data_IF_045389331519
#
_entry.id   IF_045389331519
#
_cell.length_a   1.000
_cell.length_b   1.000
_cell.length_c   1.000
_cell.angle_alpha   90.00
_cell.angle_beta   90.00
_cell.angle_gamma   90.00
#
_symmetry.space_group_name_H-M   'P 1'
#
loop_
_entity.id
_entity.type
_entity.pdbx_description
1 polymer ?
#
# COMPACT_ATOMS: atom_id res chain seq x y z
N UNK A 1 -6.86 15.98 -16.72
CA UNK A 1 -6.38 15.55 -17.52
C UNK A 1 -6.29 14.08 -18.39
N UNK A 2 -6.11 14.11 -19.00
CA UNK A 2 -6.42 12.36 -19.71
C UNK A 2 -5.63 11.92 -18.97
N UNK A 3 -5.83 9.81 -18.39
CA UNK A 3 -4.80 9.73 -17.60
C UNK A 3 -4.31 8.96 -18.85
N UNK A 4 -2.38 8.69 -18.58
CA UNK A 4 -2.03 8.29 -19.60
C UNK A 4 -2.21 6.56 -20.09
N UNK A 5 -2.07 6.16 -21.27
CA UNK A 5 -2.86 5.31 -21.84
C UNK A 5 -1.95 3.95 -21.61
N UNK A 6 -2.73 3.19 -20.14
CA UNK A 6 -1.75 2.05 -19.50
C UNK A 6 -1.09 0.96 -20.68
N UNK A 7 -0.16 0.78 -20.89
CA UNK A 7 0.76 0.33 -21.54
C UNK A 7 0.69 -1.60 -20.93
N UNK A 8 -0.46 -2.32 -21.55
CA UNK A 8 -0.16 -4.11 -20.69
C UNK A 8 0.04 -4.87 -21.37
N UNK A 9 1.45 -5.46 -20.63
CA UNK A 9 1.34 -6.71 -20.94
C UNK A 9 1.42 -8.09 -20.03
N UNK A 10 1.93 -9.24 -20.69
CA UNK A 10 1.70 -10.65 -19.78
C UNK A 10 3.33 -11.21 -19.45
N UNK A 11 3.53 -11.93 -18.31
CA UNK A 11 4.03 -12.55 -18.09
C UNK A 11 3.82 -13.76 -17.22
N UNK A 12 4.73 -14.96 -18.07
CA UNK A 12 4.66 -15.77 -17.03
C UNK A 12 5.17 -16.20 -15.73
N UNK A 13 5.05 -16.85 -14.89
CA UNK A 13 5.75 -17.12 -13.17
C UNK A 13 5.68 -18.59 -13.52
N UNK A 14 7.00 -19.08 -12.51
CA UNK A 14 6.62 -20.46 -11.80
C UNK A 14 5.99 -20.31 -10.89
N UNK A 15 5.68 -19.19 -9.74
CA UNK A 15 4.63 -18.91 -9.05
C UNK A 15 4.12 -17.59 -8.29
N UNK A 16 3.25 -17.21 -8.27
CA UNK A 16 2.84 -16.02 -8.07
C UNK A 16 3.17 -15.54 -6.38
N UNK A 17 3.63 -16.97 -5.08
CA UNK A 17 4.55 -17.28 -4.44
C UNK A 17 5.08 -16.74 -4.10
N UNK A 18 6.25 -15.37 -3.68
CA UNK A 18 7.79 -15.40 -3.54
C UNK A 18 7.52 -15.43 -2.00
N UNK A 19 8.62 -16.01 -1.49
CA UNK A 19 9.29 -16.29 -0.21
C UNK A 19 9.83 -14.47 -0.20
N UNK A 20 9.35 -13.69 1.11
CA UNK A 20 9.75 -12.32 1.30
C UNK A 20 10.95 -12.39 2.35
N UNK A 21 11.84 -11.14 2.29
CA UNK A 21 12.79 -11.21 3.25
C UNK A 21 12.68 -10.18 3.99
N UNK A 22 11.35 -9.23 3.95
CA UNK A 22 11.44 -8.14 4.39
C UNK A 22 10.78 -8.42 5.78
N UNK A 23 11.06 -7.80 6.74
CA UNK A 23 10.67 -7.46 8.58
C UNK A 23 9.22 -8.63 8.58
N UNK A 24 8.23 -8.19 7.79
CA UNK A 24 7.22 -8.95 8.07
C UNK A 24 7.09 -10.36 7.83
N UNK A 25 8.04 -11.32 7.19
CA UNK A 25 8.17 -12.48 6.62
C UNK A 25 7.33 -12.82 5.77
N UNK A 26 7.32 -14.39 6.10
CA UNK A 26 5.97 -15.13 4.86
C UNK A 26 6.47 -14.99 3.31
N UNK A 27 5.22 -14.51 2.87
CA UNK A 27 5.25 -14.75 1.30
C UNK A 27 4.54 -13.90 0.71
N UNK A 28 5.26 -12.68 -0.47
CA UNK A 28 4.86 -11.89 -0.58
C UNK A 28 4.38 -12.40 -2.57
N UNK A 29 3.06 -11.69 -2.52
CA UNK A 29 2.06 -11.88 -3.43
C UNK A 29 1.92 -10.31 -4.31
N UNK A 30 2.42 -10.47 -5.43
CA UNK A 30 2.11 -9.69 -6.80
C UNK A 30 1.33 -10.21 -7.88
N UNK A 31 0.29 -10.17 -8.17
CA UNK A 31 -0.82 -10.72 -9.59
C UNK A 31 -0.08 -10.03 -10.35
N UNK A 32 0.30 -8.71 -10.55
CA UNK A 32 0.89 -7.69 -11.52
C UNK A 32 2.42 -7.05 -11.55
N UNK A 33 3.01 -6.99 -12.39
CA UNK A 33 4.08 -6.19 -12.32
C UNK A 33 4.33 -4.51 -13.07
N UNK A 34 4.40 -2.94 -12.26
CA UNK A 34 3.73 -1.87 -12.68
C UNK A 34 2.91 -1.64 -11.66
N UNK A 35 2.23 -0.17 -11.54
CA UNK A 35 0.91 -0.13 -10.56
C UNK A 35 0.49 1.20 -11.47
N UNK A 36 -0.71 0.80 -12.24
CA UNK A 36 -1.27 2.19 -12.60
C UNK A 36 -1.64 3.30 -11.44
N UNK A 37 -1.61 3.43 -10.00
CA UNK A 37 -1.73 4.22 -8.93
C UNK A 37 -0.86 5.41 -9.10
N UNK A 38 0.43 5.30 -10.07
CA UNK A 38 1.47 6.03 -10.28
C UNK A 38 2.21 6.94 -9.20
N UNK A 39 2.13 6.41 -7.98
CA UNK A 39 2.81 7.13 -6.87
C UNK A 39 3.58 7.70 -6.97
N UNK A 40 4.09 9.08 -6.59
CA UNK A 40 5.35 9.91 -6.91
C UNK A 40 6.71 9.52 -5.92
N UNK A 41 5.73 8.99 -4.68
CA UNK A 41 6.85 8.59 -3.94
C UNK A 41 6.98 6.86 -3.64
N UNK A 42 6.60 6.14 -5.17
CA UNK A 42 6.75 4.89 -4.67
C UNK A 42 8.21 4.22 -4.61
N UNK A 43 7.76 3.25 -3.42
CA UNK A 43 9.59 2.73 -3.27
C UNK A 43 9.89 1.68 -4.58
N UNK A 44 8.38 1.01 -4.70
CA UNK A 44 8.30 -0.28 -5.74
C UNK A 44 9.26 0.38 -7.16
N UNK A 45 9.16 1.43 -7.32
CA UNK A 45 9.27 1.78 -9.00
C UNK A 45 10.50 1.75 -9.35
N UNK A 46 11.55 0.84 -8.04
CA UNK A 46 13.51 0.00 -8.96
C UNK A 46 12.74 -0.87 -9.23
N UNK A 47 11.28 -1.56 -8.97
CA UNK A 47 11.08 -3.01 -9.84
C UNK A 47 11.51 -2.83 -11.61
N UNK A 48 11.14 -1.62 -11.90
CA UNK A 48 11.89 -1.37 -13.65
C UNK A 48 12.49 -2.14 -13.94
N UNK A 49 13.53 -1.97 -13.24
CA UNK A 49 15.11 -2.29 -13.37
C UNK A 49 15.10 -3.64 -13.68
N UNK A 50 14.27 -4.45 -13.23
CA UNK A 50 13.92 -6.12 -13.43
C UNK A 50 12.95 -6.56 -14.67
N UNK A 51 12.46 -5.90 -14.99
CA UNK A 51 11.57 -5.54 -16.43
C UNK A 51 11.89 -5.16 -17.39
N UNK A 52 12.03 -5.46 -18.98
CA UNK A 52 12.51 -4.81 -19.92
C UNK A 52 11.82 -3.42 -20.45
N UNK A 53 10.90 -2.83 -19.57
CA UNK A 53 9.90 -1.67 -19.73
C UNK A 53 10.89 -0.37 -19.77
N UNK A 54 11.03 0.89 -21.24
CA UNK A 54 11.39 1.89 -20.87
C UNK A 54 10.21 3.01 -20.29
N UNK A 55 9.16 2.52 -20.36
CA UNK A 55 8.13 3.74 -20.07
C UNK A 55 8.48 3.86 -18.67
N UNK A 56 7.72 5.18 -18.40
CA UNK A 56 7.40 5.59 -16.68
C UNK A 56 7.22 4.40 -16.10
N UNK A 57 7.26 4.61 -14.52
CA UNK A 57 6.37 3.83 -13.58
C UNK A 57 5.23 4.70 -13.50
N UNK A 58 4.09 3.21 -13.53
CA UNK A 58 3.04 3.85 -13.78
C UNK A 58 1.84 3.96 -14.59
N UNK A 59 2.82 3.44 -16.41
CA UNK A 59 2.33 4.03 -17.01
C UNK A 59 2.27 2.55 -18.34
N UNK A 60 2.75 1.65 -17.17
CA UNK A 60 2.73 0.12 -17.74
C UNK A 60 2.14 -0.91 -16.88
N UNK A 61 2.07 -2.23 -17.20
CA UNK A 61 1.00 -2.97 -16.48
C UNK A 61 1.23 -4.51 -16.72
N UNK A 62 2.24 -5.32 -16.36
CA UNK A 62 1.87 -6.34 -16.70
C UNK A 62 1.20 -7.97 -15.97
N UNK A 63 0.41 -8.28 -16.31
CA UNK A 63 -0.82 -9.46 -15.90
C UNK A 63 0.23 -10.58 -15.62
N UNK A 64 0.77 -10.94 -14.38
CA UNK A 64 1.15 -11.97 -14.27
C UNK A 64 0.18 -13.52 -14.57
N UNK A 65 0.79 -14.66 -15.18
CA UNK A 65 0.02 -15.82 -15.16
C UNK A 65 0.93 -16.81 -14.48
N UNK A 66 -0.19 -17.54 -13.70
CA UNK A 66 1.10 -18.66 -13.11
C UNK A 66 0.22 -20.17 -12.78
N UNK A 67 0.66 -20.93 -13.12
CA UNK A 67 0.46 -22.64 -12.49
C UNK A 67 -0.79 -22.64 -11.44
N UNK A 68 -1.91 -23.00 -11.04
CA UNK A 68 -2.55 -23.26 -9.83
C UNK A 68 -2.00 -23.57 -8.43
N UNK A 69 -2.50 -23.14 -7.46
CA UNK A 69 -1.67 -23.71 -6.25
C UNK A 69 -2.58 -25.27 -6.24
N UNK A 70 -1.75 -26.41 -6.03
CA UNK A 70 -2.36 -27.17 -6.15
C UNK A 70 -2.59 -27.97 -4.83
N UNK A 71 -1.43 -27.09 -3.79
CA UNK A 71 -1.86 -27.10 -2.31
C UNK A 71 -1.93 -25.89 -1.30
N UNK A 72 -2.79 -25.35 -0.80
CA UNK A 72 -2.53 -24.21 -0.30
C UNK A 72 -2.36 -24.26 1.17
N UNK A 73 -2.71 -25.65 1.39
CA UNK A 73 -2.50 -25.83 2.81
C UNK A 73 -1.40 -25.66 3.36
N UNK A 74 0.17 -25.78 2.55
CA UNK A 74 1.14 -25.75 2.57
C UNK A 74 2.00 -24.30 3.52
N UNK A 75 0.86 -23.21 3.01
CA UNK A 75 0.06 -21.93 3.35
C UNK A 75 -0.07 -21.62 5.25
N UNK A 76 -0.55 -22.77 5.89
CA UNK A 76 -1.31 -22.70 6.90
C UNK A 76 -0.16 -21.75 8.03
N UNK A 77 -0.95 -20.77 8.91
CA UNK A 77 0.06 -20.12 9.81
C UNK A 77 1.17 -19.44 8.96
N UNK A 78 1.25 -19.56 8.11
CA UNK A 78 2.22 -18.55 6.87
C UNK A 78 1.35 -17.04 6.65
N UNK A 79 2.42 -15.71 7.12
CA UNK A 79 2.00 -14.48 6.64
C UNK A 79 2.17 -14.87 5.05
N UNK A 80 0.95 -13.95 4.17
CA UNK A 80 1.34 -13.69 2.97
C UNK A 80 0.49 -12.60 2.58
N UNK A 81 1.16 -11.80 1.64
CA UNK A 81 0.88 -10.26 2.05
C UNK A 81 0.82 -9.89 0.40
N UNK A 82 -0.51 -9.74 0.27
CA UNK A 82 -0.78 -8.91 -1.37
C UNK A 82 -0.79 -7.45 -1.69
N UNK A 83 0.13 -7.23 -2.30
CA UNK A 83 -0.07 -5.81 -2.66
C UNK A 83 1.61 -5.11 -2.45
N UNK A 84 2.51 -5.58 -2.22
CA UNK A 84 3.50 -5.34 -1.77
C UNK A 84 4.72 -4.33 -2.70
N UNK A 85 4.81 -4.47 -3.78
CA UNK A 85 5.04 -4.14 -5.16
C UNK A 85 3.93 -3.47 -6.33
N UNK A 86 2.96 -3.91 -6.35
CA UNK A 86 1.92 -3.55 -6.77
C UNK A 86 0.78 -3.20 -5.94
N UNK A 87 -0.13 -2.71 -6.35
CA UNK A 87 -1.91 -2.78 -5.70
C UNK A 87 -2.15 -3.74 -6.25
N UNK A 88 -2.79 -4.53 -5.74
CA UNK A 88 -3.81 -6.03 -6.21
C UNK A 88 -5.46 -5.55 -6.55
N UNK A 89 -5.58 -4.75 -6.24
CA UNK A 89 -6.69 -3.80 -6.68
C UNK A 89 -6.93 -2.53 -7.17
N UNK A 90 -5.47 -2.60 -8.30
CA UNK A 90 -5.41 -1.33 -9.21
C UNK A 90 -6.82 -1.42 -10.25
N UNK A 91 -7.15 -0.32 -10.93
CA UNK A 91 -7.82 -0.09 -11.99
C UNK A 91 -8.53 -2.05 -12.77
N UNK A 92 -7.41 -1.93 -13.54
CA UNK A 92 -7.00 -3.27 -14.36
C UNK A 92 -7.50 -4.83 -13.77
N UNK A 93 -7.10 -4.79 -12.46
CA UNK A 93 -7.81 -5.97 -11.98
C UNK A 93 -9.21 -6.30 -11.53
N UNK A 94 -10.44 -5.05 -12.55
CA UNK A 94 -11.36 -5.08 -12.65
C UNK A 94 -11.86 -6.01 -13.98
N UNK A 95 -10.91 -5.51 -14.55
CA UNK A 95 -10.63 -6.68 -16.11
C UNK A 95 -10.04 -7.88 -15.95
N UNK A 96 -9.09 -8.05 -15.31
CA UNK A 96 -8.25 -9.29 -15.23
C UNK A 96 -8.22 -10.39 -14.32
N UNK A 97 -8.92 -9.71 -13.02
CA UNK A 97 -9.35 -10.54 -11.74
C UNK A 97 -8.25 -11.59 -11.61
N UNK A 98 -7.11 -10.99 -11.43
CA UNK A 98 -6.02 -11.67 -10.79
C UNK A 98 -5.65 -11.85 -9.29
N UNK A 99 -5.79 -10.65 -8.93
CA UNK A 99 -5.84 -10.64 -7.19
C UNK A 99 -7.26 -11.47 -6.71
N UNK A 100 -8.36 -11.67 -6.85
CA UNK A 100 -9.76 -12.45 -7.12
C UNK A 100 -9.48 -13.64 -7.05
N UNK A 101 -8.50 -14.19 -8.63
CA UNK A 101 -8.02 -15.92 -8.21
C UNK A 101 -6.96 -16.42 -7.22
N UNK A 102 -6.31 -15.36 -6.92
CA UNK A 102 -5.25 -15.67 -5.62
C UNK A 102 -5.78 -15.76 -4.49
N UNK A 103 -7.09 -14.93 -4.10
CA UNK A 103 -7.83 -15.36 -3.01
C UNK A 103 -8.70 -16.26 -3.22
N UNK A 104 -8.99 -16.91 -4.14
CA UNK A 104 -9.39 -18.26 -4.56
C UNK A 104 -9.01 -19.14 -4.32
N UNK A 105 -7.62 -19.84 -4.88
CA UNK A 105 -6.60 -20.41 -4.51
C UNK A 105 -6.29 -20.54 -3.02
N UNK A 106 -6.35 -19.17 -2.25
CA UNK A 106 -5.86 -19.52 -0.93
C UNK A 106 -7.29 -19.43 0.04
N UNK A 107 -8.34 -19.45 -0.26
CA UNK A 107 -9.21 -19.19 0.81
C UNK A 107 -9.35 -20.55 1.82
N UNK A 108 -9.05 -22.09 1.80
CA UNK A 108 -9.12 -22.76 2.33
C UNK A 108 -7.68 -23.03 2.97
N UNK A 109 -6.74 -22.59 2.81
CA UNK A 109 -4.90 -22.02 3.08
C UNK A 109 -4.95 -22.32 4.35
N UNK A 110 -5.79 -21.48 5.62
CA UNK A 110 -5.33 -21.09 6.82
C UNK A 110 -4.24 -20.04 7.01
N UNK A 111 -3.86 -19.84 6.27
CA UNK A 111 -2.81 -18.54 6.37
C UNK A 111 -2.99 -17.44 6.46
N UNK A 112 -2.13 -16.66 7.15
CA UNK A 112 -2.29 -15.18 7.82
C UNK A 112 -2.25 -14.06 6.32
N UNK A 113 -3.40 -13.47 6.07
CA UNK A 113 -3.45 -13.19 4.66
C UNK A 113 -4.08 -11.55 4.86
N UNK A 114 -2.54 -10.41 4.65
CA UNK A 114 -2.86 -9.08 4.24
C UNK A 114 -2.98 -8.54 3.09
N UNK A 115 -4.25 -8.02 2.99
CA UNK A 115 -4.13 -7.13 1.55
C UNK A 115 -3.57 -5.64 2.06
N UNK A 116 -2.88 -5.40 1.04
CA UNK A 116 -2.49 -3.56 1.05
C UNK A 116 -2.72 -2.73 -0.28
N UNK A 117 -3.78 -1.90 0.05
CA UNK A 117 -4.77 -1.16 -1.16
C UNK A 117 -4.82 -0.09 -0.82
N UNK A 118 -4.80 1.08 -1.97
CA UNK A 118 -5.16 2.20 -2.39
C UNK A 118 -6.83 2.75 -2.95
N UNK A 119 -7.67 1.35 -3.36
CA UNK A 119 -8.53 1.15 -3.76
C UNK A 119 -9.90 0.80 -3.31
N UNK A 120 -11.04 1.44 -3.44
CA UNK A 120 -12.55 0.24 -3.15
C UNK A 120 -13.12 -0.65 -3.75
N UNK A 121 -12.20 -1.31 -4.70
CA UNK A 121 -12.16 -2.13 -5.70
C UNK A 121 -12.39 -3.37 -5.08
N UNK A 122 -11.71 -3.97 -3.89
CA UNK A 122 -12.09 -4.51 -3.13
C UNK A 122 -13.16 -4.88 -2.27
N UNK A 123 -14.03 -3.82 -2.90
CA UNK A 123 -15.24 -4.13 -2.27
C UNK A 123 -15.96 -5.22 -3.15
N UNK A 124 -15.60 -5.17 -4.46
CA UNK A 124 -15.95 -6.29 -5.41
C UNK A 124 -15.89 -7.77 -4.86
N UNK A 125 -14.96 -8.00 -4.02
CA UNK A 125 -14.52 -9.55 -3.46
C UNK A 125 -14.91 -9.65 -2.10
N UNK A 126 -16.37 -8.85 -1.37
CA UNK A 126 -16.31 -8.63 -0.21
C UNK A 126 -16.77 -10.12 0.48
N UNK A 127 -17.53 -10.70 -0.54
CA UNK A 127 -18.54 -12.18 -0.52
C UNK A 127 -17.10 -12.76 -0.24
N UNK A 128 -16.15 -13.29 -1.46
CA UNK A 128 -14.96 -13.77 -1.21
C UNK A 128 -14.20 -13.66 0.12
N UNK A 129 -14.06 -12.00 0.59
CA UNK A 129 -13.77 -11.65 1.65
C UNK A 129 -14.08 -12.35 2.82
N UNK A 130 -15.72 -12.49 3.06
CA UNK A 130 -16.05 -13.05 4.29
C UNK A 130 -15.58 -14.61 4.16
N UNK A 131 -15.46 -15.36 3.39
CA UNK A 131 -15.36 -17.10 3.11
C UNK A 131 -13.93 -17.48 3.74
N UNK A 132 -13.41 -16.24 3.20
CA UNK A 132 -11.40 -16.23 3.20
C UNK A 132 -11.57 -16.18 4.84
N UNK A 133 -12.10 -15.39 5.77
CA UNK A 133 -12.38 -14.67 6.88
C UNK A 133 -12.63 -15.68 8.48
N UNK A 134 -13.56 -16.39 7.40
CA UNK A 134 -13.71 -17.80 8.19
C UNK A 134 -13.04 -18.68 8.23
N UNK A 135 -11.61 -18.66 7.62
CA UNK A 135 -11.07 -19.90 7.75
C UNK A 135 -9.40 -19.65 7.57
N UNK A 136 -9.33 -18.40 7.62
CA UNK A 136 -7.99 -17.53 7.78
C UNK A 136 -8.07 -16.71 8.51
N UNK A 137 -6.80 -15.91 8.76
CA UNK A 137 -6.28 -14.50 9.55
C UNK A 137 -6.66 -13.65 8.20
N UNK A 138 -7.95 -12.86 7.94
CA UNK A 138 -7.66 -11.87 6.89
C UNK A 138 -7.24 -10.55 7.64
N UNK A 139 -6.71 -9.68 7.18
CA UNK A 139 -6.63 -8.32 7.10
C UNK A 139 -6.70 -7.39 5.82
N UNK A 140 -7.45 -6.58 6.05
CA UNK A 140 -7.04 -5.39 4.78
C UNK A 140 -6.57 -4.22 4.96
N UNK A 141 -5.48 -3.64 4.66
CA UNK A 141 -5.18 -2.39 4.82
C UNK A 141 -5.27 -1.47 4.11
N UNK A 142 -5.76 -0.38 4.19
CA UNK A 142 -5.77 1.02 3.54
C UNK A 142 -4.69 2.12 3.33
N UNK A 143 -3.64 2.78 2.78
CA UNK A 143 -2.76 3.53 2.62
C UNK A 143 -3.58 4.79 2.26
N UNK A 144 -3.46 5.44 3.80
CA UNK A 144 -4.10 7.16 3.93
C UNK A 144 -2.86 7.73 4.01
N UNK A 145 -2.44 8.64 3.85
CA UNK A 145 -1.06 9.76 3.84
C UNK A 145 -1.47 11.13 4.16
N UNK A 146 -2.94 11.49 3.59
CA UNK A 146 -3.46 13.08 4.14
C UNK A 146 -5.05 12.64 4.27
N UNK A 147 -5.26 13.70 4.50
CA UNK A 147 -6.51 14.17 4.47
C UNK A 147 -7.66 15.27 3.27
N UNK A 148 -6.17 15.80 2.45
CA UNK A 148 -6.07 16.63 1.27
C UNK A 148 -5.88 16.12 0.07
N UNK A 149 -7.46 15.93 -0.49
CA UNK A 149 -7.24 15.83 -2.08
C UNK A 149 -6.46 16.17 -2.76
N UNK A 150 -5.93 17.32 -2.84
CA UNK A 150 -5.32 18.44 -3.66
C UNK A 150 -3.63 17.55 -3.58
N UNK A 151 -3.28 17.51 -2.41
CA UNK A 151 -2.00 16.83 -2.04
C UNK A 151 -2.24 15.38 -2.54
N UNK A 152 -3.20 14.60 -2.35
CA UNK A 152 -3.02 13.33 -2.48
C UNK A 152 -3.24 13.04 -4.30
N UNK A 153 -4.01 14.26 -5.15
CA UNK A 153 -4.25 14.03 -6.11
C UNK A 153 -2.91 14.28 -6.87
N UNK A 154 -2.05 15.22 -6.62
CA UNK A 154 -0.14 15.80 -6.74
C UNK A 154 0.26 14.44 -6.55
N UNK A 155 0.11 13.77 -5.92
CA UNK A 155 0.80 12.24 -5.26
C UNK A 155 0.51 11.01 -5.83
N UNK A 156 -0.38 10.52 -6.05
CA UNK A 156 -1.10 9.55 -6.52
C UNK A 156 -2.30 9.62 -7.40
N UNK A 157 -2.60 8.82 -8.13
CA UNK A 157 -3.70 8.47 -9.45
C UNK A 157 -4.87 7.38 -8.64
N UNK A 158 -4.89 6.91 -7.72
CA UNK A 158 -5.50 6.01 -6.83
C UNK A 158 -6.94 7.08 -6.52
N UNK A 159 -7.31 6.16 -6.12
CA UNK A 159 -9.37 6.66 -5.95
C UNK A 159 -9.07 7.56 -4.60
N UNK A 160 -10.11 8.65 -4.09
CA UNK A 160 -10.20 9.45 -3.57
C UNK A 160 -10.28 9.02 -1.91
N UNK A 161 -9.68 9.78 -0.81
CA UNK A 161 -9.48 9.29 0.25
C UNK A 161 -10.32 8.69 1.09
N UNK A 162 -11.79 9.64 0.29
CA UNK A 162 -13.16 9.08 0.86
C UNK A 162 -13.35 8.17 0.26
N UNK A 163 -13.47 7.37 -0.59
CA UNK A 163 -13.28 5.91 -1.53
C UNK A 163 -12.73 5.37 -0.20
N UNK A 164 -11.23 5.52 0.07
CA UNK A 164 -10.59 4.54 1.24
C UNK A 164 -11.14 4.26 1.84
N UNK A 165 -11.60 5.69 2.67
CA UNK A 165 -12.51 5.43 4.01
C UNK A 165 -13.62 4.93 4.25
N UNK A 166 -14.26 5.01 3.07
CA UNK A 166 -15.58 4.50 2.60
C UNK A 166 -15.44 3.04 2.44
N UNK A 167 -14.74 2.67 1.83
CA UNK A 167 -14.44 1.01 1.78
C UNK A 167 -13.82 0.29 2.75
N UNK A 168 -12.59 1.33 3.50
CA UNK A 168 -12.41 0.57 4.95
C UNK A 168 -13.07 0.44 5.66
N UNK A 169 -14.46 1.12 5.78
CA UNK A 169 -15.79 1.32 6.82
C UNK A 169 -16.06 0.05 6.40
N UNK A 170 -16.66 -0.39 5.27
CA UNK A 170 -17.52 -1.27 4.66
C UNK A 170 -17.21 -2.79 5.07
N UNK A 171 -15.81 -2.86 4.73
CA UNK A 171 -15.10 -4.18 5.23
C UNK A 171 -15.07 -3.98 6.96
N UNK A 172 -14.90 -2.89 7.30
CA UNK A 172 -14.76 -2.99 9.05
C UNK A 172 -16.30 -3.72 9.85
N UNK A 173 -17.46 -2.86 8.76
CA UNK A 173 -18.43 -3.08 9.62
C UNK A 173 -19.51 -4.66 8.92
N UNK A 174 -18.41 -5.93 7.94
CA UNK A 174 -18.39 -6.82 7.72
C UNK A 174 -17.53 -7.82 8.79
N UNK A 175 -17.54 -7.42 9.60
CA UNK A 175 -16.57 -8.06 10.39
C UNK A 175 -14.68 -8.64 10.15
N UNK A 176 -14.15 -8.05 9.15
CA UNK A 176 -13.02 -8.48 8.61
C UNK A 176 -12.02 -7.16 9.53
N UNK A 177 -11.39 -7.35 9.93
CA UNK A 177 -10.07 -7.12 10.61
C UNK A 177 -9.25 -6.13 9.15
N UNK A 178 -9.33 -4.61 9.94
CA UNK A 178 -9.04 -3.61 8.98
C UNK A 178 -8.00 -2.62 9.87
N UNK A 179 -7.21 -1.96 8.82
CA UNK A 179 -6.15 -1.13 9.33
C UNK A 179 -5.70 -0.08 8.47
N UNK A 180 -6.21 1.46 8.82
CA UNK A 180 -5.28 2.41 8.59
C UNK A 180 -4.14 2.77 8.39
N UNK A 181 -3.24 2.43 7.56
CA UNK A 181 -2.35 2.87 7.31
C UNK A 181 -1.86 3.76 6.80
N UNK A 182 -1.42 5.21 8.01
CA UNK A 182 -0.61 6.31 7.52
C UNK A 182 1.18 5.94 6.74
N UNK A 183 0.67 5.55 5.32
CA UNK A 183 2.31 5.61 4.69
C UNK A 183 1.98 5.98 3.34
N UNK A 184 3.33 6.97 2.86
CA UNK A 184 3.92 7.32 3.76
C UNK A 184 3.61 8.67 4.42
N UNK A 185 4.46 8.43 5.49
CA UNK A 185 3.84 10.16 6.39
C UNK A 185 4.97 11.22 6.25
N UNK A 186 4.64 12.28 5.44
CA UNK A 186 5.43 13.19 5.23
C UNK A 186 5.36 14.16 6.00
N UNK A 187 6.80 14.74 6.38
CA UNK A 187 7.36 15.76 7.26
C UNK A 187 6.34 16.98 7.05
N UNK A 188 5.49 17.56 8.12
CA UNK A 188 5.04 18.77 8.00
C UNK A 188 3.82 18.51 6.96
N UNK A 189 3.33 18.08 6.34
CA UNK A 189 2.03 17.41 5.62
C UNK A 189 1.03 16.82 5.99
N UNK A 190 1.64 15.38 6.40
CA UNK A 190 0.79 14.05 7.14
C UNK A 190 -0.02 14.71 8.06
N UNK A 191 -1.02 15.35 8.26
CA UNK A 191 -1.88 15.46 9.84
C UNK A 191 -2.44 14.11 10.53
N UNK A 192 -1.63 13.14 10.85
CA UNK A 192 -1.52 11.99 11.67
C UNK A 192 -2.62 11.84 12.73
N UNK A 193 -2.72 13.32 13.63
CA UNK A 193 -3.76 13.24 14.67
C UNK A 193 -5.20 13.16 13.91
N UNK A 194 -5.28 14.29 12.96
CA UNK A 194 -6.56 14.10 12.15
C UNK A 194 -6.89 12.50 11.24
N UNK A 195 -5.93 12.38 10.65
CA UNK A 195 -5.95 10.85 10.08
C UNK A 195 -6.93 10.01 11.07
N UNK A 196 -6.69 9.43 12.13
CA UNK A 196 -6.81 8.75 13.59
C UNK A 196 -7.93 9.22 13.61
N UNK A 197 -8.31 10.61 14.14
CA UNK A 197 -9.74 10.69 14.54
C UNK A 197 -10.64 10.58 13.31
N UNK A 198 -10.19 11.12 11.92
CA UNK A 198 -11.31 10.79 10.80
C UNK A 198 -11.78 8.95 10.26
N UNK A 199 -10.30 7.74 11.23
CA UNK A 199 -10.43 6.60 11.13
C UNK A 199 -10.81 5.84 12.07
N UNK A 200 -10.92 6.21 13.38
CA UNK A 200 -11.11 5.64 14.59
C UNK A 200 -11.84 4.86 14.65
N UNK A 201 -13.29 5.15 13.96
CA UNK A 201 -15.16 4.27 14.15
C UNK A 201 -14.72 3.24 12.61
N UNK A 202 -13.45 3.46 12.09
CA UNK A 202 -13.76 2.64 10.85
C UNK A 202 -12.50 1.50 10.73
N UNK A 203 -11.38 1.21 11.40
CA UNK A 203 -10.15 0.30 11.63
C UNK A 203 -10.18 -0.14 13.09
N UNK A 204 -9.77 -1.25 12.75
CA UNK A 204 -8.91 -2.13 13.90
C UNK A 204 -8.15 -1.56 14.55
N UNK A 205 -7.10 -1.02 13.64
CA UNK A 205 -5.50 -0.28 13.78
C UNK A 205 -5.13 0.64 13.15
N UNK A 206 -3.87 1.01 13.64
CA UNK A 206 -3.49 2.53 12.58
C UNK A 206 -1.98 1.80 12.88
N UNK A 207 -1.27 2.02 11.64
CA UNK A 207 -0.22 1.45 11.43
C UNK A 207 0.23 3.03 10.31
N UNK A 208 2.34 3.28 10.90
CA UNK A 208 2.26 4.48 10.95
C UNK A 208 3.85 3.75 10.05
N UNK A 209 3.91 4.69 8.37
CA UNK A 209 5.54 4.31 8.02
C UNK A 209 5.65 5.80 7.48
N UNK A 210 7.33 5.94 7.82
CA UNK A 210 7.68 7.49 7.58
C UNK A 210 7.95 7.28 5.96
N UNK A 211 7.96 8.32 5.55
CA UNK A 211 8.53 8.84 4.10
C UNK A 211 10.04 8.36 3.77
N UNK A 212 10.49 7.25 3.02
CA UNK A 212 11.93 6.60 2.85
C UNK A 212 12.39 7.30 1.48
N UNK A 213 12.61 8.62 1.44
CA UNK A 213 13.82 9.03 0.06
C UNK A 213 14.97 8.30 -0.37
N UNK A 214 15.29 7.16 -0.30
CA UNK A 214 15.80 6.44 -1.00
C UNK A 214 15.61 5.90 -2.21
N UNK A 215 16.27 6.26 -3.65
CA UNK A 215 16.24 5.77 -4.96
C UNK A 215 15.73 7.19 -5.67
N UNK A 216 15.00 6.94 -6.85
CA UNK A 216 15.06 7.65 -7.96
C UNK A 216 14.05 8.92 -8.08
N UNK A 217 13.07 8.93 -7.07
CA UNK A 217 11.70 9.05 -6.70
C UNK A 217 12.14 10.78 -5.67
N UNK A 218 13.23 10.27 -5.26
CA UNK A 218 13.95 11.43 -3.82
C UNK A 218 13.95 12.36 -4.86
N UNK A 219 14.56 12.81 -5.92
CA UNK A 219 14.09 14.00 -6.45
C UNK A 219 12.92 14.51 -6.51
N UNK A 220 11.94 13.66 -7.42
CA UNK A 220 10.59 14.32 -7.76
C UNK A 220 10.18 14.96 -6.71
N UNK A 221 10.13 14.18 -5.44
CA UNK A 221 9.70 14.55 -4.13
C UNK A 221 9.97 15.91 -3.50
N UNK A 222 11.91 16.23 -3.88
CA UNK A 222 12.37 17.36 -3.30
C UNK A 222 12.07 18.75 -4.18
N UNK A 223 11.88 18.15 -5.06
CA UNK A 223 11.70 19.24 -6.37
C UNK A 223 10.05 19.96 -6.05
N UNK A 224 8.87 18.44 -5.63
CA UNK A 224 7.75 19.10 -5.71
C UNK A 224 7.78 19.78 -4.35
N UNK A 225 8.36 19.58 -3.20
CA UNK A 225 8.54 20.41 -1.95
C UNK A 225 8.93 21.96 -2.01
N UNK A 226 10.05 21.57 -2.92
CA UNK A 226 10.41 23.40 -3.29
C UNK A 226 9.75 24.12 -4.11
N UNK A 227 8.59 23.39 -4.90
CA UNK A 227 7.54 24.21 -5.78
C UNK A 227 6.40 24.88 -4.75
N UNK A 228 5.60 23.81 -4.03
CA UNK A 228 4.59 24.04 -3.37
C UNK A 228 4.72 24.08 -2.05
N UNK A 229 6.09 24.01 -1.13
CA UNK A 229 5.44 24.07 -0.01
C UNK A 229 7.52 24.42 0.72
N UNK A 230 7.63 25.61 0.01
CA UNK A 230 8.83 25.94 0.06
C UNK A 230 9.51 26.12 1.18
N UNK A 231 8.77 26.50 2.29
CA UNK A 231 9.10 26.85 4.12
C UNK A 231 9.44 25.19 4.53
N UNK A 232 8.97 24.35 3.90
CA UNK A 232 9.24 22.53 4.40
C UNK A 232 10.72 22.58 4.30
N UNK A 233 11.40 23.35 2.85
CA UNK A 233 12.22 22.39 2.36
C UNK A 233 13.43 22.52 3.26
N UNK A 234 13.70 23.38 4.01
CA UNK A 234 14.83 23.27 4.76
C UNK A 234 15.13 21.69 5.98
N UNK A 235 13.62 21.48 6.13
CA UNK A 235 13.36 20.47 7.27
C UNK A 235 13.28 18.93 6.23
N UNK A 236 12.81 19.04 5.02
CA UNK A 236 12.94 17.93 3.91
C UNK A 236 14.80 17.50 4.20
N UNK A 237 15.31 18.83 3.73
CA UNK A 237 16.97 18.66 3.17
C UNK A 237 18.03 18.45 4.74
N UNK A 238 17.11 18.45 5.83
CA UNK A 238 17.89 18.27 7.32
C UNK A 238 17.50 16.76 7.15
N UNK A 239 16.29 16.35 7.11
CA UNK A 239 16.21 14.57 7.61
C UNK A 239 16.80 13.94 6.23
N UNK A 240 17.01 14.62 4.81
CA UNK A 240 17.29 13.11 3.67
C UNK A 240 18.24 13.61 2.94
N UNK A 241 19.01 15.00 3.65
CA UNK A 241 20.34 15.34 2.52
C UNK A 241 21.54 15.52 3.78
N UNK A 242 21.41 15.43 4.22
CA UNK A 242 22.64 15.28 5.44
C UNK A 242 22.86 14.35 6.41
N UNK A 243 24.01 13.91 5.51
CA UNK A 243 24.69 12.80 6.79
C UNK A 243 24.44 12.45 7.87
N UNK A 244 24.05 13.10 8.43
CA UNK A 244 24.14 13.08 10.01
C UNK A 244 23.73 11.87 10.56
N UNK A 245 24.04 11.14 11.13
CA UNK A 245 23.64 10.14 12.24
C UNK A 245 22.63 10.47 12.61
N UNK A 246 22.04 11.23 12.85
CA UNK A 246 20.56 12.31 13.24
C UNK A 246 19.46 11.34 12.71
N UNK A 247 19.52 9.89 13.38
CA UNK A 247 18.66 9.61 13.84
C UNK A 247 17.50 10.30 13.91
N UNK A 248 15.91 10.16 13.30
CA UNK A 248 14.83 10.86 13.50
C UNK A 248 14.59 10.77 15.16
N UNK A 249 15.46 10.79 16.24
CA UNK A 249 15.40 10.73 17.89
C UNK A 249 14.74 11.82 18.12
N UNK A 250 13.95 13.10 17.67
CA UNK A 250 13.64 14.35 17.95
C UNK A 250 11.91 14.18 17.63
N UNK A 251 11.57 13.73 16.22
CA UNK A 251 10.70 13.56 15.81
C UNK A 251 9.90 12.00 16.75
N UNK A 252 10.93 11.11 16.77
CA UNK A 252 10.65 10.02 16.93
C UNK A 252 10.04 10.48 18.84
N UNK A 253 10.97 11.10 19.32
CA UNK A 253 10.72 11.82 20.87
C UNK A 253 9.31 12.22 20.77
N UNK A 254 8.44 12.53 20.21
CA UNK A 254 7.37 13.64 19.68
C UNK A 254 6.27 12.61 19.20
N UNK A 255 6.83 12.01 18.74
CA UNK A 255 5.60 10.49 18.12
C UNK A 255 5.38 9.58 19.35
N UNK A 256 6.08 9.00 20.38
CA UNK A 256 6.18 8.47 21.24
C UNK A 256 5.49 8.85 22.14
N UNK A 257 5.27 9.86 22.49
CA UNK A 257 4.55 10.92 23.49
C UNK A 257 2.84 11.13 22.91
N UNK A 258 2.60 11.35 21.72
CA UNK A 258 1.60 11.11 21.10
C UNK A 258 1.33 9.95 21.25
N UNK A 259 1.65 8.79 20.66
CA UNK A 259 1.29 7.15 20.69
C UNK A 259 0.76 6.75 21.89
N UNK A 260 1.71 6.75 22.99
CA UNK A 260 1.54 6.80 24.51
C UNK A 260 0.23 6.68 24.90
N UNK A 261 -0.29 8.12 23.97
CA UNK A 261 -1.68 8.75 25.02
C UNK A 261 -2.32 7.88 24.30
N UNK A 262 -1.98 7.38 23.04
CA UNK A 262 -3.47 6.66 22.11
C UNK A 262 -3.27 5.42 22.26
N UNK A 263 -2.06 4.63 22.11
CA UNK A 263 -1.75 3.90 23.06
C UNK A 263 -2.94 3.04 24.10
N UNK A 264 -3.91 4.00 24.65
CA UNK A 264 -4.79 3.95 26.05
C UNK A 264 -5.95 3.82 25.35
N UNK A 265 -6.32 3.95 23.89
CA UNK A 265 -7.67 4.27 23.46
C UNK A 265 -7.76 3.25 22.51
N UNK A 266 -7.15 1.73 22.18
CA UNK A 266 -7.59 1.35 21.44
C UNK A 266 -7.61 -0.55 21.87
#
# INVERSE_FOLDING_TARGET
MEQPEIKVGYVDTKSVMTKSNAPLGGFAVNPYVGCPHACKYCYASFMKRFTGHTEEWGTFMDVKEWPEIRNPKKYAGQKVIIGTVTDGYNPLEETYGRTRRILEELKDSGADILICTKSDLVLRDLDLLKEINQRNRLTVSWSVNTLDESFKDDMDAAVSIERRLAAMKKIYDAGIRTVCFISPVFPGLTDIEAIIERAKDQCDLVWLENLNLRGGFKKTIMDYIADKHSELLPLYEEIYTKRTGVTLKPWRKKRRKSLKNMAAVL
#
